data_IF_759643283984
#
_entry.id   IF_759643283984
#
_cell.length_a   1.000
_cell.length_b   1.000
_cell.length_c   1.000
_cell.angle_alpha   90.00
_cell.angle_beta   90.00
_cell.angle_gamma   90.00
#
_symmetry.space_group_name_H-M   'P 1'
#
loop_
_entity.id
_entity.type
_entity.pdbx_description
1 polymer ?
#
# COMPACT_ATOMS: atom_id res chain seq x y z
N UNK A 1 6.36 -8.82 -3.54
CA UNK A 1 6.08 -8.03 -1.87
C UNK A 1 4.39 -8.96 -1.88
N UNK A 2 3.93 -8.58 -0.79
CA UNK A 2 3.00 -9.69 -0.02
C UNK A 2 2.14 -8.22 0.64
N UNK A 3 0.72 -8.63 0.45
CA UNK A 3 -0.06 -8.08 0.71
C UNK A 3 -1.27 -8.47 1.50
N UNK A 4 -1.28 -7.72 2.73
CA UNK A 4 -2.95 -8.46 3.49
C UNK A 4 -3.89 -7.40 3.49
N UNK A 5 -4.85 -7.29 3.13
CA UNK A 5 -6.17 -6.64 3.20
C UNK A 5 -7.44 -6.77 3.69
N UNK A 6 -8.48 -6.53 3.72
CA UNK A 6 -9.38 -7.11 4.05
C UNK A 6 -10.23 -7.93 2.95
N UNK A 7 -10.92 -8.91 3.24
CA UNK A 7 -11.27 -9.89 1.86
C UNK A 7 -12.62 -9.64 2.08
N UNK A 8 -13.59 -9.70 1.41
CA UNK A 8 -15.28 -9.26 1.13
C UNK A 8 -15.76 -8.08 1.36
N UNK A 9 -16.78 -8.39 1.83
CA UNK A 9 -17.72 -6.94 2.29
C UNK A 9 -16.88 -6.86 3.37
N UNK A 10 -16.95 -5.25 3.83
CA UNK A 10 -16.88 -4.97 4.90
C UNK A 10 -17.73 -3.44 5.12
N UNK A 11 -17.83 -3.53 6.90
CA UNK A 11 -18.56 -2.07 7.08
C UNK A 11 -17.79 -1.28 7.42
N UNK A 12 -16.77 -1.15 7.03
CA UNK A 12 -15.49 -0.34 7.64
C UNK A 12 -15.14 0.87 6.61
N UNK A 13 -15.89 1.70 6.23
CA UNK A 13 -15.67 2.48 5.31
C UNK A 13 -14.21 3.49 5.01
N UNK A 14 -12.91 2.94 5.90
CA UNK A 14 -11.97 3.67 5.94
C UNK A 14 -10.85 2.22 5.89
N UNK A 15 -11.07 0.88 4.61
CA UNK A 15 -9.84 0.12 5.00
C UNK A 15 -8.47 0.01 5.09
N UNK A 16 -7.97 -0.36 5.83
CA UNK A 16 -6.24 -0.65 6.05
C UNK A 16 -6.41 -2.04 5.30
N UNK A 17 -4.83 -1.71 4.66
CA UNK A 17 -3.93 -2.82 4.08
C UNK A 17 -2.67 -2.89 4.86
N UNK A 18 -2.33 -3.97 4.77
CA UNK A 18 -1.14 -4.46 5.59
C UNK A 18 0.08 -5.00 4.70
N UNK A 19 1.08 -4.88 4.46
CA UNK A 19 2.04 -5.95 3.46
C UNK A 19 3.06 -5.70 3.88
N UNK A 20 4.18 -6.38 3.00
CA UNK A 20 5.60 -6.52 2.98
C UNK A 20 6.48 -6.34 1.80
N UNK A 21 7.36 -5.48 1.74
CA UNK A 21 7.91 -5.81 0.05
C UNK A 21 9.89 -5.83 0.41
N UNK A 22 10.29 -6.54 -0.52
CA UNK A 22 11.48 -7.01 -0.69
C UNK A 22 12.31 -6.34 -1.76
N UNK A 23 13.45 -5.43 -1.44
CA UNK A 23 14.02 -5.13 -2.56
C UNK A 23 15.84 -5.44 -2.77
N UNK A 24 16.14 -5.98 -3.82
CA UNK A 24 17.35 -6.64 -4.51
C UNK A 24 18.02 -5.27 -4.70
N UNK A 25 17.33 -4.19 -5.42
CA UNK A 25 18.16 -2.65 -5.51
C UNK A 25 19.12 -1.63 -4.92
N UNK A 26 18.70 -1.96 -3.30
CA UNK A 26 19.02 -0.90 -2.01
C UNK A 26 17.31 -0.81 -0.90
N UNK A 27 18.05 0.02 0.05
CA UNK A 27 16.73 -0.08 0.44
C UNK A 27 15.47 0.74 0.43
N UNK A 28 14.79 -0.05 1.02
CA UNK A 28 12.84 0.97 0.43
C UNK A 28 12.80 2.12 0.89
N UNK A 29 12.36 3.07 0.29
CA UNK A 29 12.54 4.39 0.71
C UNK A 29 10.86 4.76 0.38
N UNK A 30 9.90 4.09 0.15
CA UNK A 30 9.03 4.77 0.22
C UNK A 30 7.73 3.57 -0.09
N UNK A 31 6.73 3.29 0.40
CA UNK A 31 5.64 2.64 -0.12
C UNK A 31 4.37 3.57 -0.43
N UNK A 32 3.45 2.99 -1.51
CA UNK A 32 2.46 4.26 -1.76
C UNK A 32 1.32 3.38 -2.18
N UNK A 33 0.49 3.80 -1.59
CA UNK A 33 -0.91 3.15 -2.25
C UNK A 33 -1.96 4.29 -2.71
N UNK A 34 -2.83 4.36 -3.35
CA UNK A 34 -4.15 5.25 -3.54
C UNK A 34 -5.22 3.72 -3.86
N UNK A 35 -6.12 4.71 -3.66
CA UNK A 35 -7.69 3.61 -4.24
C UNK A 35 -8.51 4.06 -5.35
N UNK A 36 -9.31 3.23 -5.61
CA UNK A 36 -10.53 3.52 -7.01
C UNK A 36 -9.19 3.43 -8.50
N UNK A 37 -8.72 2.68 -8.79
CA UNK A 37 -8.18 2.41 -10.25
C UNK A 37 -7.28 3.77 -10.77
N UNK A 38 -6.27 4.68 -9.80
CA UNK A 38 -6.04 5.98 -10.43
C UNK A 38 -6.98 7.17 -10.28
N UNK A 39 -8.34 7.57 -9.64
CA UNK A 39 -8.67 8.29 -9.37
C UNK A 39 -8.06 8.90 -7.89
N UNK A 40 -7.56 8.87 -7.65
CA UNK A 40 -7.31 9.11 -6.07
C UNK A 40 -5.40 9.42 -6.39
N UNK A 41 -4.37 9.91 -5.67
CA UNK A 41 -3.33 10.61 -5.33
C UNK A 41 -3.20 9.18 -4.70
N UNK A 42 -1.51 9.34 -4.96
CA UNK A 42 -0.49 7.96 -4.57
C UNK A 42 -0.55 8.96 -2.73
N UNK A 43 -0.88 8.20 -2.72
CA UNK A 43 -0.56 8.59 -0.23
C UNK A 43 0.54 7.56 -0.22
N UNK A 44 1.61 8.02 0.82
CA UNK A 44 2.67 7.31 1.73
C UNK A 44 1.92 6.56 2.64
N UNK A 45 2.14 5.27 2.72
CA UNK A 45 2.13 4.27 3.95
C UNK A 45 2.71 4.22 4.84
N UNK A 46 2.31 3.81 5.74
CA UNK A 46 2.90 3.95 7.22
C UNK A 46 4.24 2.93 7.65
N UNK A 47 5.47 2.67 7.34
CA UNK A 47 6.76 2.04 7.84
C UNK A 47 5.96 1.58 9.26
N UNK A 48 5.97 -0.06 9.65
CA UNK A 48 5.73 -0.70 10.67
C UNK A 48 6.82 0.03 11.87
N UNK A 49 8.03 -0.42 11.57
CA UNK A 49 9.15 -0.17 12.50
C UNK A 49 9.59 1.67 12.25
N UNK A 50 8.46 2.34 11.99
CA UNK A 50 9.11 3.88 11.76
C UNK A 50 9.60 4.47 10.89
N UNK A 51 10.24 3.92 10.16
CA UNK A 51 11.07 4.63 8.64
C UNK A 51 11.27 3.75 7.62
N UNK A 52 11.25 4.28 6.53
CA UNK A 52 11.76 3.27 5.14
C UNK A 52 13.09 3.34 5.05
N UNK A 53 13.99 2.33 5.75
CA UNK A 53 15.19 2.06 5.59
C UNK A 53 15.58 1.08 5.50
N UNK A 54 15.46 -0.03 5.28
CA UNK A 54 15.67 -0.88 4.98
C UNK A 54 15.67 -1.94 3.48
N UNK A 55 16.23 -3.11 3.41
CA UNK A 55 15.58 -3.69 1.75
C UNK A 55 14.76 -4.79 2.28
N UNK A 56 14.29 -4.90 3.62
CA UNK A 56 12.88 -5.26 3.65
C UNK A 56 11.93 -4.57 4.51
N UNK A 57 10.90 -4.05 4.35
CA UNK A 57 9.97 -3.16 4.73
C UNK A 57 8.38 -3.80 5.08
N UNK A 58 8.01 -3.70 6.50
CA UNK A 58 6.69 -3.46 6.43
C UNK A 58 6.06 -2.38 6.54
N UNK A 59 4.25 -2.67 5.51
CA UNK A 59 3.91 -1.36 5.86
C UNK A 59 2.24 -1.77 6.24
N UNK A 60 1.53 -0.06 6.77
CA UNK A 60 0.67 0.08 6.45
C UNK A 60 0.15 0.72 6.07
N UNK A 61 -1.35 0.88 4.99
CA UNK A 61 -1.94 1.89 3.85
C UNK A 61 -3.44 1.64 4.54
N UNK A 62 -3.72 2.89 5.20
CA UNK A 62 -5.15 3.22 5.44
C UNK A 62 -5.67 4.15 4.46
N UNK A 63 -6.97 4.17 4.18
CA UNK A 63 -7.82 4.87 2.89
C UNK A 63 -8.43 5.98 3.66
N UNK A 64 -7.55 7.16 3.47
CA UNK A 64 -8.23 8.52 4.21
C UNK A 64 -9.21 8.74 4.34
N UNK A 65 -9.78 8.87 2.76
CA UNK A 65 -11.86 9.13 2.54
C UNK A 65 -12.18 8.01 3.04
N UNK A 66 -13.85 8.49 3.34
CA UNK A 66 -15.23 7.22 3.73
C UNK A 66 -14.87 6.55 2.48
N UNK A 67 -14.67 5.36 2.15
CA UNK A 67 -15.32 5.04 0.48
C UNK A 67 -16.79 4.62 0.49
N UNK A 68 -17.38 4.93 -0.50
CA UNK A 68 -18.80 4.47 -0.71
C UNK A 68 -19.14 3.06 -1.01
N UNK A 69 -20.49 2.71 -0.40
CA UNK A 69 -20.64 1.39 -0.72
C UNK A 69 -20.51 0.72 -2.27
N UNK A 70 -20.01 0.26 -2.81
CA UNK A 70 -18.96 -0.63 -3.53
C UNK A 70 -18.14 -1.40 -3.70
N UNK A 71 -17.47 -1.76 -5.20
CA UNK A 71 -16.30 -2.52 -4.87
C UNK A 71 -15.41 -1.41 -5.20
N UNK A 72 -13.98 -1.62 -4.60
CA UNK A 72 -12.85 -0.64 -4.99
C UNK A 72 -11.89 -1.35 -4.88
N UNK A 73 -11.08 -0.86 -5.67
CA UNK A 73 -9.10 -1.49 -6.31
C UNK A 73 -8.38 -0.80 -5.17
N UNK A 74 -7.64 -1.23 -4.57
CA UNK A 74 -6.56 -0.60 -3.62
C UNK A 74 -5.08 -0.95 -4.41
N UNK A 75 -4.33 -0.07 -4.87
CA UNK A 75 -3.23 -0.27 -5.89
C UNK A 75 -1.66 0.22 -4.72
N UNK A 76 -1.42 -0.41 -4.72
CA UNK A 76 -0.05 -0.46 -3.79
C UNK A 76 1.15 -0.10 -4.57
N UNK A 77 1.83 0.98 -4.61
CA UNK A 77 3.34 0.35 -5.26
C UNK A 77 4.71 0.96 -4.00
N UNK A 78 5.76 0.29 -3.91
CA UNK A 78 7.27 0.34 -3.31
C UNK A 78 8.67 1.37 -4.17
N UNK A 79 8.60 2.12 -4.08
CA UNK A 79 10.38 2.52 -4.57
C UNK A 79 11.42 2.37 -3.50
N UNK A 80 12.50 1.95 -4.21
CA UNK A 80 13.70 1.86 -3.22
C UNK A 80 14.51 2.65 -3.78
N UNK A 81 16.07 2.92 -3.57
CA UNK A 81 17.15 4.00 -3.35
C UNK A 81 17.25 4.03 -5.23
N UNK A 82 17.21 2.96 -6.04
CA UNK A 82 17.62 3.09 -7.36
C UNK A 82 16.42 3.54 -7.96
N UNK A 83 15.26 3.92 -7.53
CA UNK A 83 14.00 4.23 -8.48
C UNK A 83 13.51 3.14 -8.93
N UNK A 84 13.58 1.64 -8.60
CA UNK A 84 12.84 0.86 -9.17
C UNK A 84 11.21 0.62 -8.54
N UNK A 85 10.04 0.02 -9.01
CA UNK A 85 9.27 -0.01 -8.38
C UNK A 85 8.56 -1.16 -8.81
N UNK A 86 8.32 -2.09 -7.48
CA UNK A 86 7.21 -3.22 -7.54
C UNK A 86 5.87 -2.64 -7.50
N UNK A 87 4.78 -3.13 -8.29
CA UNK A 87 3.56 -2.44 -8.01
C UNK A 87 2.51 -3.91 -7.92
N UNK A 88 1.64 -3.84 -7.23
CA UNK A 88 0.97 -4.83 -6.96
C UNK A 88 -0.39 -4.13 -6.60
N UNK A 89 -1.48 -5.00 -7.57
CA UNK A 89 -2.98 -4.04 -7.01
C UNK A 89 -3.88 -5.39 -6.35
N UNK A 90 -4.77 -4.49 -4.91
CA UNK A 90 -5.43 -5.44 -4.39
C UNK A 90 -6.58 -4.91 -4.69
N UNK A 91 -7.65 -5.97 -4.74
CA UNK A 91 -9.06 -5.65 -5.09
C UNK A 91 -9.71 -5.86 -3.70
N UNK A 92 -10.59 -4.70 -2.90
CA UNK A 92 -11.54 -4.97 -1.89
C UNK A 92 -13.02 -4.74 -2.23
#
# INVERSE_FOLDING_TARGET
>A
MEITGPTGYISNNQPSVSGSVTSTGGNITGVYGRYGSGRSSWMLATPVDGTFDSPYEEFVYTVLGPLLDGEHIIEIKSLNEVGEKDAVLYAV
#
